data_IF_163781418221
#
_entry.id   IF_163781418221
#
_cell.length_a   1.000
_cell.length_b   1.000
_cell.length_c   1.000
_cell.angle_alpha   90.00
_cell.angle_beta   90.00
_cell.angle_gamma   90.00
#
_symmetry.space_group_name_H-M   'P 1'
#
loop_
_entity.id
_entity.type
_entity.pdbx_description
1 polymer ?
#
# COMPACT_ATOMS: atom_id res chain seq x y z
N UNK A 1 18.38 -28.77 20.41
CA UNK A 1 19.10 -27.69 19.06
C UNK A 1 18.08 -26.72 18.56
N UNK A 2 18.73 -25.39 18.70
CA UNK A 2 17.80 -24.29 18.08
C UNK A 2 17.92 -24.31 16.73
N UNK A 3 16.69 -24.48 16.11
CA UNK A 3 16.44 -24.33 14.47
C UNK A 3 16.47 -22.78 14.45
N UNK A 4 17.68 -22.16 14.23
CA UNK A 4 17.50 -20.92 13.31
C UNK A 4 16.81 -20.71 12.71
N UNK A 5 15.25 -20.06 12.69
CA UNK A 5 14.52 -19.80 12.20
C UNK A 5 15.31 -18.26 11.02
N UNK A 6 15.71 -18.45 9.78
CA UNK A 6 16.85 -17.90 8.76
C UNK A 6 15.71 -16.86 8.30
N UNK A 7 14.45 -16.57 8.56
CA UNK A 7 13.62 -15.22 7.87
C UNK A 7 13.29 -14.58 8.83
N UNK A 8 13.53 -13.65 9.44
CA UNK A 8 12.96 -12.49 9.90
C UNK A 8 11.61 -12.41 9.84
N UNK A 9 10.63 -11.57 10.95
CA UNK A 9 8.98 -11.84 10.94
C UNK A 9 8.81 -10.72 9.81
N UNK A 10 9.64 -9.79 9.91
CA UNK A 10 9.40 -8.91 8.93
C UNK A 10 9.52 -9.20 7.31
N UNK A 11 10.43 -10.07 6.78
CA UNK A 11 10.58 -10.54 5.43
C UNK A 11 9.67 -11.76 5.13
N UNK A 12 9.04 -12.31 6.29
CA UNK A 12 7.86 -13.01 6.44
C UNK A 12 6.80 -12.33 6.04
N UNK A 13 6.43 -11.73 6.52
CA UNK A 13 5.22 -11.09 6.34
C UNK A 13 5.57 -10.33 4.14
N UNK A 14 6.63 -9.83 4.02
CA UNK A 14 6.55 -9.24 2.74
C UNK A 14 6.39 -10.54 2.03
N UNK A 15 7.22 -11.72 2.17
CA UNK A 15 6.82 -12.74 1.11
C UNK A 15 5.19 -13.32 1.33
N UNK A 16 4.68 -13.36 2.37
CA UNK A 16 3.11 -13.62 2.41
C UNK A 16 2.63 -12.24 1.94
N UNK A 17 2.54 -11.11 1.82
CA UNK A 17 2.17 -10.16 0.87
C UNK A 17 2.50 -10.51 -0.80
N UNK A 18 3.65 -10.72 -1.11
CA UNK A 18 3.90 -11.20 -2.33
C UNK A 18 3.30 -12.46 -2.96
N UNK A 19 2.62 -13.17 -2.04
CA UNK A 19 1.69 -14.50 -2.38
C UNK A 19 2.97 -16.10 -2.51
N UNK A 20 3.95 -15.98 -1.73
CA UNK A 20 5.29 -16.78 -1.93
C UNK A 20 5.42 -17.92 -1.21
N UNK A 21 3.73 -17.44 0.19
CA UNK A 21 4.08 -18.41 1.20
C UNK A 21 2.64 -18.82 1.70
N UNK A 22 1.77 -20.31 1.85
CA UNK A 22 0.34 -20.41 2.30
C UNK A 22 0.84 -19.44 3.89
N UNK A 23 -0.97 -18.96 4.11
CA UNK A 23 -1.28 -18.45 5.33
C UNK A 23 -1.41 -19.60 6.41
N UNK A 24 -1.04 -18.97 7.18
CA UNK A 24 -0.69 -20.36 8.75
C UNK A 24 -2.47 -20.75 9.15
N UNK A 25 -2.88 -21.79 9.08
CA UNK A 25 -4.25 -21.57 9.61
C UNK A 25 -4.28 -21.41 11.39
N UNK A 26 -5.76 -20.38 10.97
CA UNK A 26 -5.74 -20.05 12.36
C UNK A 26 -6.76 -21.11 13.30
N UNK A 27 -5.56 -21.60 13.93
CA UNK A 27 -5.98 -22.53 15.51
C UNK A 27 -7.35 -21.89 16.34
N UNK A 28 -8.66 -22.23 16.22
CA UNK A 28 -9.59 -21.76 17.17
C UNK A 28 -9.64 -22.99 18.11
N UNK A 29 -9.12 -22.64 19.38
CA UNK A 29 -9.65 -23.39 20.27
C UNK A 29 -10.86 -23.13 21.61
N UNK A 30 -11.76 -24.29 21.20
CA UNK A 30 -12.95 -23.64 22.48
C UNK A 30 -12.74 -24.45 23.63
N UNK A 31 -12.53 -23.58 24.61
CA UNK A 31 -13.58 -24.45 26.11
C UNK A 31 -13.52 -23.07 26.63
N UNK A 32 -14.80 -23.63 27.57
CA UNK A 32 -15.73 -22.73 28.74
C UNK A 32 -15.06 -22.34 30.05
N UNK A 33 -15.28 -21.22 30.26
CA UNK A 33 -14.98 -20.82 31.46
C UNK A 33 -15.32 -21.20 32.95
N UNK A 34 -15.37 -21.00 34.09
CA UNK A 34 -16.58 -20.38 34.96
C UNK A 34 -16.10 -18.65 36.08
N UNK A 35 -17.29 -17.94 35.88
CA UNK A 35 -17.45 -16.82 37.10
C UNK A 35 -16.56 -15.52 36.30
N UNK A 36 -17.65 -14.62 36.44
CA UNK A 36 -18.05 -13.59 37.11
C UNK A 36 -16.90 -12.37 37.89
N UNK A 37 -16.67 -11.63 36.79
CA UNK A 37 -16.43 -9.90 36.95
C UNK A 37 -16.87 -9.25 35.90
N UNK A 38 -18.08 -8.62 36.68
CA UNK A 38 -18.68 -7.81 35.89
C UNK A 38 -18.17 -6.58 35.28
N UNK A 39 -17.56 -7.25 34.02
CA UNK A 39 -17.14 -6.36 33.04
C UNK A 39 -18.01 -5.63 32.37
N UNK A 40 -18.28 -4.73 32.93
CA UNK A 40 -19.39 -3.54 32.43
C UNK A 40 -18.44 -3.47 30.90
N UNK A 41 -19.60 -3.28 29.86
CA UNK A 41 -18.96 -3.72 28.39
C UNK A 41 -18.87 -2.05 28.38
N UNK A 42 -17.49 -1.63 27.71
CA UNK A 42 -17.67 -0.27 27.64
C UNK A 42 -18.10 0.10 26.50
N UNK A 43 -18.87 0.93 27.05
CA UNK A 43 -19.90 1.61 26.62
C UNK A 43 -19.56 2.74 25.42
N UNK A 44 -18.05 2.77 24.89
CA UNK A 44 -17.61 3.31 23.46
C UNK A 44 -16.45 2.25 22.84
N UNK A 45 -16.31 2.57 22.18
CA UNK A 45 -15.22 1.68 21.31
C UNK A 45 -14.42 3.10 20.12
N UNK A 46 -13.20 3.38 20.25
CA UNK A 46 -12.82 3.82 19.17
C UNK A 46 -12.12 2.92 18.37
N UNK A 47 -12.02 3.31 16.68
CA UNK A 47 -11.06 2.70 15.91
C UNK A 47 -9.92 3.16 15.90
N UNK A 48 -8.91 2.17 15.90
CA UNK A 48 -7.63 2.94 16.04
C UNK A 48 -7.00 3.31 14.60
N UNK A 49 -7.68 2.93 13.57
CA UNK A 49 -7.20 3.43 12.26
C UNK A 49 -7.60 4.62 11.70
N UNK A 50 -8.99 5.53 12.81
CA UNK A 50 -9.69 6.55 12.25
C UNK A 50 -9.84 7.49 13.53
N UNK A 51 -9.08 7.15 14.34
CA UNK A 51 -9.41 8.00 15.39
C UNK A 51 -8.83 9.21 15.39
N UNK A 52 -9.74 9.68 16.01
CA UNK A 52 -9.33 11.61 16.22
C UNK A 52 -8.17 12.02 17.49
N UNK A 53 -7.96 13.31 17.61
CA UNK A 53 -6.85 13.34 18.76
C UNK A 53 -8.21 13.24 20.20
N UNK A 54 -9.19 13.76 19.96
CA UNK A 54 -10.05 13.65 21.22
C UNK A 54 -10.56 12.64 21.64
N UNK A 55 -10.48 11.39 20.66
CA UNK A 55 -11.05 10.17 21.04
C UNK A 55 -9.81 9.55 21.63
N UNK A 56 -8.55 9.70 21.04
CA UNK A 56 -7.41 9.13 22.11
C UNK A 56 -7.31 9.72 23.25
N UNK A 57 -7.57 10.89 23.62
CA UNK A 57 -7.58 11.68 25.02
C UNK A 57 -8.62 10.82 25.98
N UNK A 58 -9.29 10.31 25.42
CA UNK A 58 -10.43 9.88 26.04
C UNK A 58 -9.76 8.57 26.75
N UNK A 59 -8.43 7.56 26.02
CA UNK A 59 -7.91 6.21 26.83
C UNK A 59 -7.59 6.81 28.00
N UNK A 60 -7.45 5.70 29.13
CA UNK A 60 -6.60 6.14 30.59
C UNK A 60 -4.96 5.97 30.07
N UNK A 61 -4.18 7.19 30.78
CA UNK A 61 -3.11 7.33 30.72
C UNK A 61 -2.53 7.35 29.14
N UNK A 62 -3.16 8.20 28.06
CA UNK A 62 -2.64 8.11 26.69
C UNK A 62 -2.53 10.18 27.00
N UNK A 63 -1.20 10.06 26.98
CA UNK A 63 -0.32 11.46 26.81
C UNK A 63 -0.64 11.77 25.77
N UNK A 64 -0.61 13.38 25.40
CA UNK A 64 -0.25 14.52 24.17
C UNK A 64 0.79 13.84 23.08
N UNK A 65 1.90 13.59 23.63
CA UNK A 65 2.45 12.85 22.78
C UNK A 65 2.83 11.20 22.12
N UNK A 66 1.70 10.35 22.53
CA UNK A 66 1.58 9.41 22.67
C UNK A 66 0.15 9.64 21.05
N UNK A 67 -0.56 10.65 21.15
CA UNK A 67 -1.66 11.15 20.36
C UNK A 67 -1.04 11.69 19.64
N UNK A 68 0.05 12.70 19.45
CA UNK A 68 0.84 13.17 18.14
C UNK A 68 1.58 12.05 17.73
N UNK A 69 1.97 11.15 17.81
CA UNK A 69 2.39 10.26 17.19
C UNK A 69 1.80 8.97 16.53
N UNK A 70 0.53 9.17 17.21
CA UNK A 70 -0.74 7.79 16.49
C UNK A 70 -0.98 9.01 15.24
N UNK A 71 -1.53 9.99 15.39
CA UNK A 71 -2.20 10.69 14.19
C UNK A 71 -1.10 10.88 12.98
N UNK A 72 0.57 11.28 13.34
CA UNK A 72 1.21 11.31 12.28
C UNK A 72 1.55 9.69 11.51
N UNK A 73 1.65 8.95 12.31
CA UNK A 73 1.74 7.34 11.66
C UNK A 73 0.05 7.09 10.57
N UNK A 74 -1.11 7.49 11.42
CA UNK A 74 -2.38 7.56 10.27
C UNK A 74 -2.01 8.54 9.28
N UNK A 75 -1.54 9.90 9.57
CA UNK A 75 -1.10 10.68 7.78
C UNK A 75 -0.23 10.05 7.20
N UNK A 76 0.93 8.99 7.95
CA UNK A 76 1.59 8.25 6.89
C UNK A 76 1.22 7.09 6.41
N UNK A 77 -0.62 6.59 6.79
CA UNK A 77 -0.73 5.42 6.05
C UNK A 77 -0.62 4.35 6.99
N UNK A 78 0.06 4.52 7.75
CA UNK A 78 0.26 3.06 9.04
C UNK A 78 -1.41 2.91 9.09
N UNK A 79 -1.51 1.24 9.78
CA UNK A 79 -2.84 0.56 10.17
C UNK A 79 -2.47 -0.06 10.41
N UNK A 80 -2.97 -0.32 12.22
CA UNK A 80 -2.98 -1.23 13.08
C UNK A 80 -4.15 -2.45 12.66
N UNK A 81 -2.98 -3.40 12.88
CA UNK A 81 -4.05 -4.60 13.10
C UNK A 81 -4.43 -5.35 14.72
N UNK A 82 -3.53 -5.43 15.35
CA UNK A 82 -3.61 -5.60 16.48
C UNK A 82 -3.13 -4.63 17.58
N UNK A 83 -3.14 -4.95 18.96
CA UNK A 83 -2.95 -4.64 20.06
C UNK A 83 -1.52 -4.18 20.25
N UNK A 84 -0.61 -5.56 19.99
CA UNK A 84 0.65 -5.79 20.02
C UNK A 84 1.44 -5.02 19.26
N UNK A 85 1.23 -4.58 18.15
CA UNK A 85 1.55 -3.71 17.45
C UNK A 85 1.49 -2.06 17.92
N UNK A 86 0.39 -1.64 18.60
CA UNK A 86 0.07 -0.58 18.86
C UNK A 86 0.81 -0.54 20.78
N UNK A 87 1.55 -1.71 21.07
CA UNK A 87 1.84 -1.73 22.42
C UNK A 87 3.53 -1.64 22.04
N UNK A 88 4.26 -2.02 21.35
CA UNK A 88 5.37 -2.10 20.49
C UNK A 88 5.57 -0.39 20.37
N UNK A 89 4.69 -0.10 19.76
CA UNK A 89 4.98 1.58 19.40
C UNK A 89 5.55 2.13 19.98
N UNK A 90 4.14 2.44 21.01
CA UNK A 90 3.99 3.33 22.08
C UNK A 90 4.91 3.15 23.30
N UNK A 91 5.47 2.08 23.11
CA UNK A 91 6.03 1.71 24.73
C UNK A 91 5.34 1.51 25.77
N UNK A 92 3.81 0.98 25.75
CA UNK A 92 2.83 0.90 26.85
C UNK A 92 3.25 -0.62 27.66
N UNK A 93 3.28 -0.37 28.90
CA UNK A 93 2.88 -1.22 29.68
C UNK A 93 1.44 -2.23 29.45
N UNK A 94 1.40 -3.78 29.69
CA UNK A 94 1.22 -4.56 30.24
C UNK A 94 -0.44 -4.41 30.21
N UNK A 95 -0.04 -4.18 31.74
CA UNK A 95 -1.67 -3.27 32.79
C UNK A 95 -2.20 -2.21 31.64
N UNK A 96 -2.00 -1.79 30.60
CA UNK A 96 -2.40 -0.64 29.95
C UNK A 96 -2.53 -0.72 29.04
N UNK A 97 -2.09 -1.83 27.83
CA UNK A 97 -2.81 -2.48 27.44
C UNK A 97 -3.79 -3.09 27.52
N UNK A 98 -4.58 -3.89 28.73
CA UNK A 98 -5.34 -4.52 29.01
C UNK A 98 -6.65 -3.53 29.56
N UNK A 99 -6.27 -2.20 29.73
CA UNK A 99 -7.31 -1.38 29.76
C UNK A 99 -7.74 -0.88 28.75
N UNK A 100 -7.13 -0.42 27.41
CA UNK A 100 -7.20 -0.18 26.51
C UNK A 100 -7.94 -1.37 25.26
N UNK A 101 -7.82 -2.59 25.37
CA UNK A 101 -8.05 -3.50 24.75
C UNK A 101 -9.43 -3.62 24.74
N UNK A 102 -10.43 -3.03 25.46
CA UNK A 102 -11.79 -3.19 25.62
C UNK A 102 -12.93 -1.74 24.41
N UNK A 103 -11.97 -0.48 24.88
CA UNK A 103 -12.18 0.18 23.58
C UNK A 103 -11.42 0.55 22.41
N UNK A 104 -10.84 -0.77 22.21
CA UNK A 104 -10.12 -0.32 20.73
C UNK A 104 -10.78 -1.49 19.80
N UNK A 105 -11.01 -0.69 18.38
CA UNK A 105 -11.39 -1.69 17.43
C UNK A 105 -10.02 -1.46 16.45
N UNK A 106 -10.13 -2.69 16.15
CA UNK A 106 -8.71 -2.81 14.90
C UNK A 106 -9.75 -2.93 13.28
N UNK A 107 -9.98 -2.13 13.03
CA UNK A 107 -10.36 -2.23 11.15
C UNK A 107 -9.52 -1.65 10.14
N UNK A 108 -9.49 -2.87 9.30
CA UNK A 108 -8.58 -2.42 8.06
C UNK A 108 -9.37 -1.60 6.95
N UNK A 109 -8.87 -0.59 6.93
CA UNK A 109 -9.48 0.22 6.33
C UNK A 109 -9.57 0.47 4.39
N UNK A 110 -8.21 0.44 3.91
CA UNK A 110 -7.82 -0.11 2.82
C UNK A 110 -6.93 1.45 2.02
N UNK A 111 -7.42 2.03 2.75
CA UNK A 111 -7.29 3.68 2.24
C UNK A 111 -5.73 4.02 3.02
N UNK A 112 -4.68 3.14 2.22
CA UNK A 112 -4.08 4.23 2.80
C UNK A 112 -3.89 5.45 1.78
N UNK A 113 -3.45 5.96 1.90
CA UNK A 113 -3.37 7.73 1.33
C UNK A 113 -3.40 7.29 -0.54
N UNK A 114 -4.78 7.28 -1.35
CA UNK A 114 -4.81 7.41 -2.16
C UNK A 114 -3.64 8.22 -2.88
N UNK A 115 -2.58 8.24 -3.17
CA UNK A 115 -1.52 8.88 -4.03
C UNK A 115 -2.36 8.69 -5.23
N UNK A 116 -2.31 9.85 -5.85
CA UNK A 116 -3.40 9.77 -6.59
C UNK A 116 -3.21 8.81 -7.97
N UNK A 117 -4.32 7.62 -7.77
CA UNK A 117 -3.74 6.65 -9.22
C UNK A 117 -3.57 7.43 -10.39
N UNK A 118 -2.23 7.01 -10.66
CA UNK A 118 -1.47 8.36 -11.99
C UNK A 118 -1.65 7.13 -12.71
N UNK A 119 -3.13 7.00 -13.35
CA UNK A 119 -2.98 6.48 -14.97
C UNK A 119 -1.93 5.87 -15.38
N UNK A 120 -1.33 4.76 -15.54
CA UNK A 120 -0.08 4.12 -15.81
C UNK A 120 -0.19 5.22 -17.50
N UNK A 121 0.91 5.71 -17.93
CA UNK A 121 1.00 6.52 -19.46
C UNK A 121 1.24 5.69 -20.13
N UNK A 122 0.34 5.59 -20.84
CA UNK A 122 0.26 5.06 -22.35
C UNK A 122 1.35 5.28 -23.44
N UNK A 123 2.24 4.65 -23.42
CA UNK A 123 3.78 5.28 -23.78
C UNK A 123 3.23 5.14 -25.81
N UNK A 124 2.15 4.36 -26.41
CA UNK A 124 1.87 4.34 -27.53
C UNK A 124 0.57 5.47 -28.06
N UNK A 125 0.12 5.69 -27.04
CA UNK A 125 -1.49 6.83 -26.60
C UNK A 125 -0.80 8.79 -26.82
N UNK A 126 -0.10 8.20 -25.75
CA UNK A 126 0.07 9.62 -25.29
C UNK A 126 0.79 10.93 -26.09
N UNK A 127 0.34 11.89 -25.60
CA UNK A 127 1.09 12.98 -26.49
C UNK A 127 2.19 13.08 -26.37
N UNK A 128 3.30 13.92 -27.30
CA UNK A 128 4.24 14.42 -27.17
C UNK A 128 4.56 15.39 -26.12
N UNK A 129 3.52 16.05 -25.81
CA UNK A 129 3.95 16.94 -24.79
C UNK A 129 4.12 16.49 -23.59
N UNK A 130 2.68 15.34 -23.04
CA UNK A 130 2.87 14.69 -22.18
C UNK A 130 4.00 13.94 -21.56
N UNK A 131 4.44 13.19 -22.73
CA UNK A 131 5.68 12.31 -22.59
C UNK A 131 6.85 13.04 -21.82
N UNK A 132 7.20 14.11 -23.07
CA UNK A 132 8.15 15.12 -22.11
C UNK A 132 8.05 15.87 -21.13
N UNK A 133 6.66 15.54 -20.65
CA UNK A 133 5.97 16.47 -19.12
C UNK A 133 6.37 15.33 -18.06
N UNK A 134 6.41 14.18 -18.89
CA UNK A 134 6.08 13.34 -17.46
C UNK A 134 7.47 12.11 -17.72
N UNK A 135 8.05 11.61 -18.53
CA UNK A 135 9.10 11.28 -18.33
C UNK A 135 10.25 12.16 -18.07
N UNK A 136 11.71 11.29 -16.96
CA UNK A 136 12.44 12.19 -16.90
C UNK A 136 13.97 12.12 -17.67
N UNK A 137 13.73 12.14 -19.23
CA UNK A 137 14.02 11.98 -20.10
C UNK A 137 14.90 12.96 -20.86
N UNK A 138 16.21 12.88 -21.63
CA UNK A 138 16.26 14.47 -22.20
C UNK A 138 15.79 14.37 -23.99
N UNK A 139 15.04 15.53 -24.26
CA UNK A 139 14.65 15.48 -25.46
C UNK A 139 14.70 14.55 -26.55
N UNK A 140 16.30 14.18 -26.55
CA UNK A 140 16.85 13.63 -28.09
C UNK A 140 15.81 12.43 -27.76
N UNK A 141 15.82 11.47 -26.34
CA UNK A 141 15.73 10.32 -26.27
C UNK A 141 14.03 10.23 -26.04
N UNK A 142 12.88 11.26 -25.82
CA UNK A 142 11.68 11.12 -26.23
C UNK A 142 11.26 11.41 -27.77
N UNK A 143 11.96 12.10 -28.84
CA UNK A 143 12.22 12.56 -29.83
C UNK A 143 12.43 10.49 -30.55
N UNK A 144 13.38 10.09 -30.09
CA UNK A 144 13.54 8.49 -30.40
C UNK A 144 12.48 8.09 -30.13
N UNK A 145 11.93 7.97 -29.24
CA UNK A 145 10.44 7.33 -28.54
C UNK A 145 9.22 7.39 -29.67
N UNK A 146 9.13 8.61 -29.83
CA UNK A 146 8.39 9.26 -30.94
C UNK A 146 8.75 8.27 -32.21
N UNK A 147 10.05 8.54 -32.72
CA UNK A 147 10.77 8.06 -34.00
C UNK A 147 9.72 6.77 -34.17
N UNK A 148 10.46 5.63 -33.10
CA UNK A 148 10.25 4.43 -32.97
C UNK A 148 9.06 4.07 -32.93
N UNK A 149 8.12 4.80 -32.11
CA UNK A 149 6.58 4.58 -32.08
C UNK A 149 5.73 5.25 -33.10
N UNK A 150 6.30 6.18 -34.26
CA UNK A 150 5.57 6.03 -35.49
C UNK A 150 5.97 4.59 -36.56
N UNK A 151 7.31 4.46 -36.30
CA UNK A 151 7.03 2.92 -36.96
C UNK A 151 6.65 1.78 -36.76
N UNK A 152 6.57 1.71 -35.53
CA UNK A 152 5.72 -0.21 -34.98
C UNK A 152 5.33 0.27 -33.59
N UNK A 153 4.17 0.03 -32.72
CA UNK A 153 3.89 0.28 -31.77
C UNK A 153 4.64 -0.78 -30.61
N UNK A 154 4.72 -0.01 -29.61
CA UNK A 154 5.78 -0.56 -28.50
C UNK A 154 4.91 -1.68 -27.51
N UNK A 155 5.09 -3.26 -27.92
CA UNK A 155 4.53 -4.20 -27.20
C UNK A 155 4.73 -4.05 -26.11
N UNK A 156 5.76 -4.09 -25.46
CA UNK A 156 6.24 -4.34 -23.86
C UNK A 156 7.27 -3.63 -23.69
N UNK A 157 7.82 -3.36 -22.36
CA UNK A 157 9.01 -2.87 -21.67
C UNK A 157 10.28 -3.50 -22.60
N UNK A 158 10.37 -4.66 -22.72
CA UNK A 158 11.57 -5.42 -23.36
C UNK A 158 11.77 -5.16 -24.91
N UNK A 159 10.52 -4.62 -25.59
CA UNK A 159 10.32 -4.27 -26.68
C UNK A 159 10.97 -2.83 -26.84
N UNK A 160 10.36 -1.93 -25.84
CA UNK A 160 11.04 -0.52 -26.01
C UNK A 160 12.58 -0.70 -25.19
N UNK A 161 12.78 -1.11 -24.29
CA UNK A 161 14.33 -1.79 -24.25
C UNK A 161 15.41 -1.57 -25.18
N UNK A 162 14.86 -2.46 -25.80
CA UNK A 162 15.63 -3.12 -27.11
C UNK A 162 15.42 -2.18 -28.06
N UNK A 163 14.11 -1.31 -28.33
CA UNK A 163 14.10 -0.20 -29.58
C UNK A 163 14.96 1.15 -29.42
N UNK A 164 15.07 1.68 -28.22
CA UNK A 164 15.67 2.56 -27.52
C UNK A 164 17.13 2.56 -26.87
N UNK A 165 17.82 1.43 -26.43
CA UNK A 165 18.78 0.61 -25.97
C UNK A 165 18.97 1.78 -24.51
N UNK A 166 17.79 1.13 -24.01
CA UNK A 166 17.65 1.79 -22.54
C UNK A 166 18.39 1.16 -21.86
N UNK A 167 19.52 1.57 -20.52
CA UNK A 167 19.83 0.75 -19.38
C UNK A 167 18.68 0.22 -18.22
N UNK A 168 19.44 -1.00 -18.22
CA UNK A 168 17.89 -1.44 -16.75
C UNK A 168 17.59 -0.44 -16.07
N UNK A 169 18.48 0.53 -15.46
CA UNK A 169 17.98 0.94 -14.22
C UNK A 169 16.51 2.03 -14.86
N UNK A 170 16.93 2.24 -16.10
CA UNK A 170 15.88 3.34 -16.82
C UNK A 170 14.79 2.73 -16.87
N UNK A 171 14.15 1.25 -17.36
CA UNK A 171 13.18 0.28 -17.66
C UNK A 171 12.95 -0.34 -16.24
N UNK A 172 13.43 -0.30 -15.06
CA UNK A 172 12.84 -0.81 -13.57
C UNK A 172 12.13 0.48 -13.22
N UNK A 173 12.44 1.86 -13.60
CA UNK A 173 11.76 3.22 -13.13
C UNK A 173 10.59 2.99 -13.96
N UNK A 174 10.03 2.55 -15.30
CA UNK A 174 9.12 2.46 -15.97
C UNK A 174 7.86 1.32 -15.35
N UNK A 175 8.64 0.56 -15.03
CA UNK A 175 7.88 -0.70 -14.49
C UNK A 175 6.78 -0.03 -13.32
N UNK A 176 5.27 -0.68 -13.72
CA UNK A 176 4.08 -0.25 -12.99
C UNK A 176 3.66 1.29 -12.98
N UNK A 177 4.13 2.02 -13.90
CA UNK A 177 3.86 3.63 -14.20
C UNK A 177 3.61 3.63 -15.84
N UNK A 178 4.09 2.59 -16.42
CA UNK A 178 3.75 3.06 -18.08
C UNK A 178 2.76 2.01 -18.60
N UNK A 179 1.98 1.81 -19.50
CA UNK A 179 1.16 0.88 -19.62
C UNK A 179 1.43 0.93 -21.94
N UNK A 180 1.23 -0.32 -22.28
CA UNK A 180 1.12 0.11 -24.19
C UNK A 180 -0.09 -0.28 -24.18
N UNK A 181 -1.02 0.55 -24.96
CA UNK A 181 -2.04 0.26 -25.33
C UNK A 181 -2.00 0.13 -26.37
N UNK A 182 -2.91 -0.90 -26.75
CA UNK A 182 -2.84 -1.25 -28.85
C UNK A 182 -3.89 -0.03 -28.81
N UNK A 183 -3.83 0.31 -29.90
CA UNK A 183 -3.81 1.88 -30.56
C UNK A 183 -5.65 1.82 -30.80
N UNK A 184 -6.09 2.85 -30.06
CA UNK A 184 -7.85 3.05 -30.17
C UNK A 184 -7.93 2.86 -31.23
N UNK A 185 -8.99 1.88 -31.70
CA UNK A 185 -9.67 2.09 -33.25
C UNK A 185 -9.88 3.19 -33.46
N UNK A 186 -9.26 4.16 -34.42
CA UNK A 186 -9.81 5.61 -34.90
C UNK A 186 -11.07 5.19 -35.67
N UNK A 187 -12.16 6.52 -34.88
CA UNK A 187 -13.30 6.55 -35.39
C UNK A 187 -14.01 5.80 -36.57
N UNK A 188 -14.75 4.99 -36.66
CA UNK A 188 -14.87 3.78 -38.03
C UNK A 188 -15.75 5.09 -38.78
N UNK A 189 -15.18 5.51 -39.77
CA UNK A 189 -15.80 6.18 -40.54
C UNK A 189 -17.37 5.51 -41.11
N UNK A 190 -18.37 6.06 -41.28
CA UNK A 190 -19.22 5.21 -42.08
C UNK A 190 -19.19 4.76 -43.11
N UNK A 191 -19.08 3.39 -43.73
CA UNK A 191 -19.00 2.95 -45.18
C UNK A 191 -20.18 3.98 -46.38
N UNK A 192 -19.50 5.12 -47.36
CA UNK A 192 -20.36 5.69 -48.16
C UNK A 192 -21.61 4.99 -48.97
N UNK A 193 -22.26 5.03 -48.98
CA UNK A 193 -23.49 4.46 -49.21
C UNK A 193 -23.20 4.93 -51.22
#
# INVERSE_FOLDING_TARGET
MARRHWLDPLARKVLQAMGDLPRDPVRVDPRPWPAEETTVAPSWCIDVNRASAEQWRQLPGCSEIMVDQLLRLQQGGVQFSQMEDLAQLLDISENLCEQWRPHLVFRWHGDAPQLPEQAPLDLNAASPTLLATTLPWPDDRVERLLAERRREPFQNLADLQERLCLPPATVEALIGRVRFGSRPAGPSLPPRG
#
